data_IF_902531484275
#
_entry.id   IF_902531484275
#
_cell.length_a   1.000
_cell.length_b   1.000
_cell.length_c   1.000
_cell.angle_alpha   90.00
_cell.angle_beta   90.00
_cell.angle_gamma   90.00
#
_symmetry.space_group_name_H-M   'P 1'
#
loop_
_entity.id
_entity.type
_entity.pdbx_description
1 polymer ?
#
# COMPACT_ATOMS: atom_id res chain seq x y z
N UNK A 1 38.14 -11.22 -34.38
CA UNK A 1 37.46 -11.22 -36.11
C UNK A 1 36.78 -9.68 -36.17
N UNK A 2 37.67 -8.59 -36.98
CA UNK A 2 36.89 -7.29 -37.44
C UNK A 2 36.27 -7.41 -38.46
N UNK A 3 35.15 -6.75 -38.40
CA UNK A 3 34.43 -6.40 -39.97
C UNK A 3 34.13 -5.18 -40.25
N UNK A 4 34.52 -4.63 -41.35
CA UNK A 4 34.88 -3.23 -41.95
C UNK A 4 34.29 -3.82 -42.98
N UNK A 5 32.87 -2.23 -43.57
CA UNK A 5 32.37 -2.26 -44.54
C UNK A 5 33.33 -1.26 -45.69
N UNK A 6 33.80 -2.15 -47.11
CA UNK A 6 34.25 -1.23 -47.94
C UNK A 6 33.04 -0.60 -48.71
N UNK A 7 33.29 0.87 -49.22
CA UNK A 7 33.19 2.17 -50.09
C UNK A 7 33.10 1.16 -51.30
N UNK A 8 32.44 1.01 -52.30
CA UNK A 8 32.45 1.26 -53.63
C UNK A 8 32.31 2.40 -54.26
N UNK A 9 33.62 3.73 -54.91
CA UNK A 9 33.00 4.26 -55.59
C UNK A 9 33.08 4.21 -57.14
N UNK A 10 32.21 4.49 -57.66
CA UNK A 10 31.71 4.32 -58.78
C UNK A 10 31.94 5.49 -59.59
N UNK A 11 32.97 6.26 -60.46
CA UNK A 11 33.11 6.88 -61.33
C UNK A 11 32.40 7.09 -62.19
N UNK A 12 31.42 7.70 -62.96
CA UNK A 12 30.52 8.29 -63.87
C UNK A 12 31.17 8.75 -64.83
N UNK A 13 31.62 9.06 -65.97
CA UNK A 13 32.35 10.11 -67.06
C UNK A 13 31.45 11.11 -67.51
N UNK A 14 31.65 11.94 -67.84
CA UNK A 14 30.94 13.21 -68.37
C UNK A 14 30.55 12.91 -69.97
N UNK A 15 29.27 13.36 -70.17
CA UNK A 15 29.20 13.60 -71.47
C UNK A 15 28.36 15.06 -71.58
N UNK A 16 28.60 15.85 -72.40
CA UNK A 16 27.83 17.21 -72.76
C UNK A 16 27.26 17.54 -73.36
N UNK A 17 25.80 17.27 -73.59
CA UNK A 17 24.91 18.20 -74.37
C UNK A 17 23.80 18.72 -73.69
N UNK A 18 23.15 20.05 -74.04
CA UNK A 18 21.80 20.30 -74.00
C UNK A 18 21.19 20.90 -72.95
N UNK A 19 21.36 22.17 -72.63
CA UNK A 19 20.77 23.13 -71.84
C UNK A 19 19.40 22.75 -71.64
N UNK A 20 18.47 22.35 -70.69
CA UNK A 20 17.29 23.05 -70.37
C UNK A 20 17.20 23.63 -69.25
N UNK A 21 17.04 24.69 -68.69
CA UNK A 21 17.33 25.61 -67.35
C UNK A 21 15.59 25.42 -66.70
N UNK A 22 15.34 24.08 -65.89
CA UNK A 22 14.72 23.94 -65.04
C UNK A 22 14.80 24.74 -63.63
N UNK A 23 14.12 25.79 -63.83
CA UNK A 23 13.91 27.01 -62.74
C UNK A 23 12.65 25.85 -61.82
N UNK A 24 13.41 25.10 -61.05
CA UNK A 24 12.34 24.29 -60.14
C UNK A 24 12.16 25.73 -58.63
N UNK A 25 10.85 26.15 -58.76
CA UNK A 25 10.36 27.21 -57.91
C UNK A 25 10.23 26.16 -56.66
N UNK A 26 11.25 26.64 -55.70
CA UNK A 26 10.50 25.82 -54.08
C UNK A 26 9.52 27.02 -53.52
N UNK A 27 8.45 26.14 -53.37
CA UNK A 27 7.40 26.67 -53.04
C UNK A 27 7.49 25.97 -51.87
N UNK A 28 8.23 26.99 -50.56
CA UNK A 28 8.00 27.16 -49.09
C UNK A 28 7.05 26.85 -48.61
N UNK A 29 6.25 25.94 -48.25
CA UNK A 29 4.73 25.79 -47.67
C UNK A 29 5.63 25.95 -45.98
N UNK A 30 5.30 27.27 -45.66
CA UNK A 30 4.90 27.90 -44.72
C UNK A 30 4.29 26.95 -43.82
N UNK A 31 4.88 25.84 -43.20
CA UNK A 31 3.58 24.82 -41.36
C UNK A 31 3.62 25.92 -40.59
N UNK A 32 2.65 27.27 -40.88
CA UNK A 32 2.10 27.06 -39.35
C UNK A 32 2.02 26.48 -38.32
N UNK A 33 3.30 26.22 -37.35
CA UNK A 33 2.78 25.58 -36.18
C UNK A 33 2.01 25.83 -35.29
N UNK A 34 0.45 24.95 -35.46
CA UNK A 34 0.05 25.36 -34.45
C UNK A 34 0.24 24.90 -33.31
N UNK A 35 0.48 26.11 -32.17
CA UNK A 35 0.75 25.83 -30.72
C UNK A 35 -0.55 25.19 -30.57
N UNK A 36 0.39 24.19 -30.21
CA UNK A 36 -1.20 22.50 -29.14
C UNK A 36 -1.01 23.83 -27.97
N UNK A 37 -2.35 23.94 -27.56
CA UNK A 37 -2.96 24.26 -26.35
C UNK A 37 -2.40 23.86 -25.21
N UNK A 38 -1.67 24.35 -24.29
CA UNK A 38 -1.33 24.27 -23.07
C UNK A 38 -2.66 22.65 -22.30
N UNK A 39 -1.80 21.28 -22.13
CA UNK A 39 -2.42 20.36 -21.44
C UNK A 39 -3.48 20.72 -20.49
N UNK A 40 -4.23 21.36 -20.25
CA UNK A 40 -5.35 21.00 -19.24
C UNK A 40 -4.72 20.43 -17.83
N UNK A 41 -4.28 21.01 -16.73
CA UNK A 41 -3.28 20.50 -15.52
C UNK A 41 -4.78 18.83 -15.40
N UNK A 42 -4.23 17.35 -15.31
CA UNK A 42 -5.40 16.65 -14.48
C UNK A 42 -6.06 17.12 -13.07
N UNK A 43 -7.37 16.80 -12.92
CA UNK A 43 -8.51 16.67 -12.08
C UNK A 43 -7.66 16.54 -10.91
N UNK A 44 -6.47 15.18 -10.78
CA UNK A 44 -5.66 14.37 -9.79
C UNK A 44 -4.38 14.14 -10.81
N UNK A 45 -3.55 14.36 -10.07
CA UNK A 45 -2.00 14.58 -10.10
C UNK A 45 -1.78 12.96 -9.53
N UNK A 46 -0.86 12.11 -10.30
CA UNK A 46 -0.97 10.94 -9.66
C UNK A 46 0.93 10.81 -9.47
N UNK A 47 1.65 10.65 -8.48
CA UNK A 47 3.13 10.25 -8.74
C UNK A 47 3.64 9.34 -8.03
N UNK A 48 4.39 8.81 -9.15
CA UNK A 48 5.79 8.02 -7.98
C UNK A 48 6.66 8.64 -7.09
N UNK A 49 6.58 8.02 -5.54
CA UNK A 49 7.46 8.80 -4.63
C UNK A 49 8.58 8.11 -4.09
N UNK A 50 9.24 8.56 -3.58
CA UNK A 50 10.44 7.82 -2.43
C UNK A 50 10.72 8.07 -1.22
N UNK A 51 10.47 7.85 -0.23
CA UNK A 51 10.69 8.19 1.05
C UNK A 51 11.66 7.39 1.68
N UNK A 52 12.50 7.99 2.75
CA UNK A 52 13.46 7.73 3.23
C UNK A 52 13.13 7.68 4.59
N UNK A 53 12.70 6.80 5.55
CA UNK A 53 12.89 6.31 6.96
C UNK A 53 13.63 6.98 7.67
N UNK A 54 13.80 6.95 9.24
CA UNK A 54 14.57 7.74 10.17
C UNK A 54 15.43 6.29 10.77
N UNK A 55 15.43 5.19 9.79
CA UNK A 55 16.26 4.06 10.24
C UNK A 55 17.28 3.86 8.93
N UNK A 56 17.01 4.76 7.68
CA UNK A 56 17.57 4.53 6.03
C UNK A 56 17.19 3.58 5.65
N UNK A 57 15.59 3.49 5.13
CA UNK A 57 15.39 2.30 4.92
C UNK A 57 14.26 3.21 3.54
N UNK A 58 14.53 2.89 2.39
CA UNK A 58 13.58 3.40 1.31
C UNK A 58 12.63 3.00 0.95
N UNK A 59 11.24 3.50 0.52
CA UNK A 59 10.43 3.15 0.74
C UNK A 59 9.20 3.26 -0.51
N UNK A 60 9.11 3.02 -1.33
CA UNK A 60 8.35 3.77 -2.23
C UNK A 60 6.94 3.59 -2.65
N UNK A 61 6.18 4.56 -3.06
CA UNK A 61 5.12 4.70 -3.03
C UNK A 61 4.15 5.84 -4.02
N UNK A 62 3.23 5.49 -4.46
CA UNK A 62 2.04 6.67 -5.12
C UNK A 62 1.55 7.87 -4.68
N UNK A 63 1.83 8.83 -4.62
CA UNK A 63 1.18 10.27 -3.98
C UNK A 63 -0.33 10.39 -5.16
N UNK A 64 -1.44 10.40 -4.79
CA UNK A 64 -2.47 10.94 -5.62
C UNK A 64 -2.92 12.13 -4.84
N UNK A 65 -2.67 13.31 -5.69
CA UNK A 65 -2.66 14.73 -5.31
C UNK A 65 -4.03 15.57 -6.05
N UNK A 66 -4.97 16.21 -5.35
CA UNK A 66 -6.32 16.74 -6.15
C UNK A 66 -5.47 17.99 -6.76
N UNK A 67 -6.42 19.01 -7.70
CA UNK A 67 -6.02 20.07 -8.33
C UNK A 67 -6.26 21.07 -7.17
N UNK A 68 -7.36 20.77 -6.04
CA UNK A 68 -7.65 21.37 -4.78
C UNK A 68 -7.48 20.36 -4.13
N UNK A 69 -6.32 20.39 -3.25
CA UNK A 69 -6.39 19.50 -2.13
C UNK A 69 -7.04 20.46 -0.71
N UNK A 70 -7.74 19.76 -0.12
CA UNK A 70 -8.91 19.89 1.10
C UNK A 70 -7.39 19.59 2.14
N UNK A 71 -7.63 19.87 3.88
CA UNK A 71 -6.83 19.57 4.91
C UNK A 71 -6.70 18.30 5.19
N UNK A 72 -7.63 17.14 4.47
CA UNK A 72 -7.41 16.03 4.79
C UNK A 72 -7.24 14.86 3.96
N UNK A 73 -5.65 14.19 4.70
CA UNK A 73 -5.38 13.12 4.25
C UNK A 73 -5.64 11.52 4.30
N UNK A 74 -5.36 10.94 3.08
CA UNK A 74 -5.91 8.92 3.62
C UNK A 74 -3.97 8.72 3.03
N UNK A 75 -4.29 7.88 4.39
CA UNK A 75 -2.72 6.91 4.08
C UNK A 75 -3.34 5.57 3.89
N UNK A 76 -2.99 4.40 2.96
CA UNK A 76 -3.44 3.44 2.11
C UNK A 76 -2.00 2.72 3.04
N UNK A 77 -2.16 1.31 3.38
CA UNK A 77 -1.15 0.21 4.67
C UNK A 77 -1.72 -1.02 3.88
N UNK A 78 -0.91 -1.64 2.76
CA UNK A 78 -1.06 -3.34 2.93
C UNK A 78 -0.89 -4.26 3.97
N UNK A 79 -1.58 -4.76 3.38
CA UNK A 79 -1.52 -6.33 4.53
C UNK A 79 -0.05 -6.89 3.56
N UNK A 80 -0.05 -8.18 4.23
CA UNK A 80 0.93 -9.40 3.75
C UNK A 80 1.35 -9.88 1.98
N UNK A 81 1.84 -9.95 1.88
CA UNK A 81 2.83 -9.54 0.03
C UNK A 81 2.41 -8.66 -0.68
N UNK A 82 1.10 -7.36 -0.29
CA UNK A 82 0.93 -6.52 -0.74
C UNK A 82 1.72 -5.42 -1.39
N UNK A 83 1.69 -4.36 -2.12
CA UNK A 83 2.15 -3.54 -2.61
C UNK A 83 1.03 -1.92 -2.42
N UNK A 84 1.57 -0.98 -2.70
CA UNK A 84 0.73 0.68 -2.95
C UNK A 84 -0.08 0.26 -3.70
N UNK A 85 -0.03 -0.31 -4.93
CA UNK A 85 -1.35 -0.30 -5.98
C UNK A 85 -1.80 -1.65 -5.67
N UNK A 86 -1.89 -2.56 -4.67
CA UNK A 86 -2.90 -3.74 -4.60
C UNK A 86 -3.92 -3.51 -4.47
N UNK A 87 -4.84 -4.80 -4.82
CA UNK A 87 -6.82 -4.86 -4.62
C UNK A 87 -7.15 -3.59 -5.24
N UNK A 88 -8.05 -2.65 -3.65
CA UNK A 88 -8.77 -1.88 -4.71
C UNK A 88 -8.16 -0.73 -4.07
N UNK A 89 -6.48 0.06 -3.87
CA UNK A 89 -5.88 0.96 -3.34
C UNK A 89 -6.03 2.46 -4.70
N UNK A 90 -5.88 1.75 -6.09
CA UNK A 90 -5.66 2.68 -6.48
C UNK A 90 -7.15 3.08 -6.86
N UNK A 91 -8.15 2.01 -7.00
CA UNK A 91 -9.58 3.05 -7.54
C UNK A 91 -9.97 3.75 -5.63
N UNK A 92 -9.83 3.58 -4.69
CA UNK A 92 -9.95 4.35 -3.82
C UNK A 92 -9.08 5.69 -3.54
N UNK A 93 -8.14 5.55 -3.63
CA UNK A 93 -7.06 7.12 -3.76
C UNK A 93 -7.22 7.84 -4.80
N UNK A 94 -7.56 7.29 -6.42
CA UNK A 94 -8.10 8.05 -7.67
C UNK A 94 -9.57 8.42 -7.32
N UNK A 95 -10.69 7.80 -6.34
CA UNK A 95 -11.59 8.76 -5.67
C UNK A 95 -11.77 9.64 -4.80
N UNK A 96 -10.93 8.99 -3.82
CA UNK A 96 -10.63 10.18 -2.90
C UNK A 96 -10.20 11.57 -3.33
N UNK A 97 -9.24 11.63 -4.11
CA UNK A 97 -8.18 12.69 -4.56
C UNK A 97 -9.59 13.62 -5.52
N UNK A 98 -10.33 13.12 -6.18
CA UNK A 98 -11.79 13.52 -6.84
C UNK A 98 -12.01 14.20 -5.99
N UNK A 99 -12.24 13.65 -5.10
CA UNK A 99 -12.96 14.55 -3.58
C UNK A 99 -12.76 15.47 -2.76
N UNK A 100 -11.37 16.44 -3.32
CA UNK A 100 -10.07 16.71 -2.59
C UNK A 100 -9.18 16.11 -1.41
N UNK A 101 -9.29 15.15 -0.98
CA UNK A 101 -8.47 13.86 -0.69
C UNK A 101 -7.20 13.59 -0.97
N UNK A 102 -6.24 14.06 -0.47
CA UNK A 102 -4.87 13.66 -0.55
C UNK A 102 -4.47 12.26 -0.22
N UNK A 103 -4.01 11.44 -1.58
CA UNK A 103 -3.95 10.65 -1.10
C UNK A 103 -2.63 9.56 -1.03
N UNK A 104 -1.64 8.88 0.04
CA UNK A 104 -0.20 8.36 -0.43
C UNK A 104 -0.97 6.90 0.21
N UNK A 105 -0.41 5.76 -1.13
CA UNK A 105 -0.37 4.56 -1.18
C UNK A 105 1.46 4.21 -1.14
N UNK A 106 1.78 3.67 0.37
CA UNK A 106 3.21 3.47 0.56
C UNK A 106 3.48 2.10 0.78
N UNK A 107 4.73 1.58 0.38
CA UNK A 107 5.22 0.08 0.27
C UNK A 107 6.19 0.36 1.50
N UNK A 108 5.41 -0.69 2.33
CA UNK A 108 6.00 -0.99 3.78
C UNK A 108 7.14 -1.81 3.71
N UNK A 109 8.33 -1.76 4.46
CA UNK A 109 9.34 -2.44 4.51
C UNK A 109 9.33 -3.89 3.59
N UNK A 110 8.73 -4.25 4.19
CA UNK A 110 8.17 -5.81 4.19
C UNK A 110 7.06 -6.33 3.00
N UNK A 111 6.95 -5.31 1.91
CA UNK A 111 6.21 -5.21 0.94
C UNK A 111 5.74 -6.76 -0.08
N UNK A 112 5.37 -6.54 -1.03
CA UNK A 112 5.73 -8.52 -1.88
C UNK A 112 5.77 -9.59 -1.19
N UNK A 113 6.39 -10.53 -1.79
CA UNK A 113 6.70 -12.08 -1.70
C UNK A 113 7.93 -12.38 -1.12
N UNK A 114 9.08 -11.61 -1.31
CA UNK A 114 10.19 -11.51 -1.02
C UNK A 114 10.86 -11.98 0.08
N UNK A 115 11.74 -12.23 1.01
CA UNK A 115 11.86 -12.47 2.35
C UNK A 115 11.43 -11.73 3.29
N UNK A 116 11.01 -12.18 4.30
CA UNK A 116 10.81 -11.39 5.03
C UNK A 116 11.70 -11.11 6.53
N UNK A 117 12.36 -9.90 7.03
CA UNK A 117 13.60 -9.87 7.39
C UNK A 117 13.25 -9.05 8.86
N UNK A 118 12.89 -8.29 8.49
CA UNK A 118 12.50 -6.64 9.65
C UNK A 118 11.74 -7.43 10.54
N UNK A 119 11.71 -6.81 11.75
CA UNK A 119 10.53 -6.36 13.15
C UNK A 119 8.49 -6.21 12.24
N UNK A 120 8.24 -6.57 12.81
CA UNK A 120 6.83 -6.19 12.79
C UNK A 120 6.78 -4.83 13.35
N UNK A 121 7.38 -4.49 14.38
CA UNK A 121 7.40 -3.25 15.13
C UNK A 121 7.80 -1.98 14.17
N UNK A 122 9.42 -2.67 13.01
CA UNK A 122 9.88 -1.61 12.39
C UNK A 122 8.65 -1.05 11.27
N UNK A 123 7.58 -1.88 11.06
CA UNK A 123 6.62 -0.52 10.40
C UNK A 123 5.83 0.60 11.20
N UNK A 124 6.28 0.91 12.47
CA UNK A 124 5.77 2.08 13.10
C UNK A 124 6.90 3.09 12.19
N UNK A 125 8.03 3.07 11.71
CA UNK A 125 8.57 3.56 11.53
C UNK A 125 8.71 4.45 10.13
N UNK A 126 7.80 3.56 9.12
CA UNK A 126 7.34 3.52 8.10
C UNK A 126 5.86 4.26 7.60
N UNK A 127 5.09 3.66 8.38
CA UNK A 127 3.91 4.67 8.45
C UNK A 127 4.06 6.62 9.10
N UNK A 128 4.90 6.35 10.28
CA UNK A 128 5.19 7.82 10.72
C UNK A 128 6.07 8.57 9.91
N UNK A 129 6.92 7.55 9.07
CA UNK A 129 7.53 8.15 7.77
C UNK A 129 5.95 9.17 6.75
N UNK A 130 5.40 8.20 5.89
CA UNK A 130 4.19 8.52 5.42
C UNK A 130 3.18 10.01 6.10
N UNK A 131 3.02 9.56 7.14
CA UNK A 131 2.16 10.90 8.47
C UNK A 131 3.42 11.91 8.00
N UNK A 132 4.45 12.02 8.32
CA UNK A 132 5.09 13.27 8.43
C UNK A 132 5.41 14.02 6.68
N UNK A 133 5.10 13.25 5.77
CA UNK A 133 5.28 13.21 4.33
C UNK A 133 3.92 14.00 4.18
N UNK A 134 2.88 13.80 4.81
CA UNK A 134 1.66 13.76 4.34
C UNK A 134 1.28 15.58 5.06
N UNK A 135 1.77 15.35 6.67
CA UNK A 135 1.93 16.16 7.29
C UNK A 135 3.03 17.90 6.36
N UNK A 136 4.29 17.34 5.92
CA UNK A 136 4.42 18.21 4.96
C UNK A 136 4.28 19.10 3.81
N UNK A 137 3.20 18.18 3.71
CA UNK A 137 2.12 18.19 2.46
C UNK A 137 0.98 19.41 2.91
N UNK A 138 0.72 20.24 3.76
CA UNK A 138 -0.08 21.20 4.51
C UNK A 138 -1.66 20.30 5.04
N UNK A 139 -1.54 19.11 5.17
CA UNK A 139 -2.45 18.16 5.74
C UNK A 139 -2.63 18.07 7.11
N UNK A 140 -3.81 18.25 7.42
CA UNK A 140 -4.20 18.71 8.85
C UNK A 140 -5.09 17.50 9.91
N UNK A 141 -5.27 16.87 9.10
CA UNK A 141 -5.96 15.53 9.76
C UNK A 141 -5.65 14.33 8.45
N UNK A 142 -5.21 13.34 9.18
CA UNK A 142 -4.84 12.33 8.39
C UNK A 142 -5.99 10.62 8.68
N UNK A 143 -6.27 10.24 7.54
CA UNK A 143 -6.78 9.09 7.71
C UNK A 143 -6.11 7.84 7.80
N UNK A 144 -5.66 7.37 8.46
CA UNK A 144 -5.04 5.46 8.44
C UNK A 144 -6.10 4.43 7.85
N UNK A 145 -5.86 4.07 6.68
CA UNK A 145 -6.38 2.34 5.99
C UNK A 145 -5.38 1.43 6.22
N UNK A 146 -5.64 0.80 6.87
CA UNK A 146 -5.13 -0.68 6.56
C UNK A 146 -5.50 -1.86 6.21
N UNK A 147 -5.16 -2.71 4.97
CA UNK A 147 -6.12 -3.42 5.11
C UNK A 147 -5.48 -4.79 5.28
N UNK A 148 -6.31 -5.77 5.18
CA UNK A 148 -5.24 -7.35 6.08
C UNK A 148 -4.71 -7.20 7.28
N UNK A 149 -3.36 -8.01 6.85
CA UNK A 149 -2.28 -7.27 8.10
C UNK A 149 -1.92 -6.53 8.48
N UNK A 150 -2.13 -4.74 7.10
CA UNK A 150 -2.53 -3.59 7.12
C UNK A 150 -3.20 -3.14 8.68
N UNK A 151 -4.28 -3.99 8.80
CA UNK A 151 -4.85 -3.03 10.28
C UNK A 151 -3.97 -3.73 11.61
N UNK A 152 -3.23 -4.50 11.31
CA UNK A 152 -2.27 -4.20 12.77
C UNK A 152 -1.60 -3.65 13.07
N UNK A 153 -0.45 -3.56 11.37
CA UNK A 153 0.21 -2.07 11.41
C UNK A 153 -0.32 -0.46 11.91
N UNK A 154 -1.48 -0.77 11.26
CA UNK A 154 -2.05 0.51 11.70
C UNK A 154 -2.84 0.98 13.45
N UNK A 155 -2.94 -0.57 13.41
CA UNK A 155 -3.53 -0.11 15.16
C UNK A 155 -2.28 0.13 16.41
N UNK A 156 -0.95 -0.70 15.91
CA UNK A 156 -0.25 -0.74 16.28
C UNK A 156 0.88 0.56 16.38
N UNK A 157 0.56 1.64 15.38
CA UNK A 157 1.15 2.44 14.85
C UNK A 157 0.35 3.70 15.75
N UNK A 158 -1.03 3.72 15.75
CA UNK A 158 -1.88 4.75 16.74
C UNK A 158 -1.83 4.48 18.15
N UNK A 159 -1.62 2.67 18.54
CA UNK A 159 -1.38 2.47 20.29
C UNK A 159 -0.26 2.80 20.54
N UNK A 160 1.09 3.26 19.61
CA UNK A 160 2.31 3.59 20.25
C UNK A 160 2.98 5.10 19.94
N UNK A 161 2.25 5.44 18.81
CA UNK A 161 2.95 6.87 18.27
C UNK A 161 1.83 8.38 19.09
N UNK A 162 0.07 7.77 19.36
CA UNK A 162 -0.57 8.00 19.34
C UNK A 162 -0.82 9.57 18.91
N UNK A 163 -0.46 9.82 18.01
CA UNK A 163 -0.50 10.92 16.91
C UNK A 163 -1.80 12.12 16.36
N UNK A 164 -2.05 13.33 17.42
CA UNK A 164 -2.92 14.19 17.35
C UNK A 164 -3.38 14.49 15.34
N UNK A 165 -2.55 14.04 14.58
CA UNK A 165 -3.31 14.65 12.99
C UNK A 165 -3.81 13.39 12.62
N UNK A 166 -3.92 12.09 13.69
CA UNK A 166 -4.82 10.74 12.72
C UNK A 166 -6.15 11.01 13.48
N UNK A 167 -7.17 11.63 12.44
CA UNK A 167 -8.24 11.87 12.70
C UNK A 167 -9.15 10.33 12.76
N UNK A 168 -9.11 9.44 12.03
CA UNK A 168 -9.63 8.36 12.36
C UNK A 168 -9.24 7.20 11.24
N UNK A 169 -9.59 6.00 11.23
CA UNK A 169 -9.35 4.54 11.25
C UNK A 169 -10.00 3.73 10.40
N UNK A 170 -9.67 3.56 9.38
CA UNK A 170 -10.39 2.75 8.38
C UNK A 170 -9.53 0.56 8.30
N UNK A 171 -10.30 0.26 8.90
CA UNK A 171 -9.44 -1.25 9.05
C UNK A 171 -10.81 -2.26 7.79
N UNK A 172 -10.16 -3.22 6.95
CA UNK A 172 -10.22 -3.47 6.00
C UNK A 172 -9.89 -5.27 5.87
N UNK A 173 -11.09 -6.12 6.24
CA UNK A 173 -10.79 -7.48 6.16
C UNK A 173 -9.41 -7.79 7.02
N UNK A 174 -9.32 -7.51 8.39
CA UNK A 174 -8.63 -7.69 8.78
C UNK A 174 -8.41 -8.71 9.68
N UNK A 175 -7.31 -9.88 10.05
CA UNK A 175 -6.81 -11.16 10.41
C UNK A 175 -7.17 -11.41 11.58
N UNK A 176 -7.33 -10.25 12.49
CA UNK A 176 -7.39 -10.39 13.78
C UNK A 176 -5.57 -10.83 14.67
N UNK A 177 -5.50 -11.61 15.35
CA UNK A 177 -4.35 -11.87 15.83
C UNK A 177 -3.27 -12.83 14.88
N UNK A 178 -2.44 -12.80 14.73
CA UNK A 178 -1.41 -13.40 13.81
C UNK A 178 -1.33 -14.70 14.45
N UNK A 179 -0.78 -15.39 15.51
CA UNK A 179 -0.93 -16.70 15.61
C UNK A 179 -2.25 -17.27 16.00
N UNK A 180 -3.24 -16.84 16.80
CA UNK A 180 -4.65 -17.38 16.47
C UNK A 180 -5.27 -17.55 15.28
N UNK A 181 -4.48 -16.71 13.84
CA UNK A 181 -4.84 -16.73 12.36
C UNK A 181 -4.53 -18.44 12.13
N UNK A 182 -3.21 -18.58 12.27
CA UNK A 182 -2.51 -20.13 12.26
C UNK A 182 -3.16 -21.16 12.89
N UNK A 183 -3.72 -20.60 14.18
CA UNK A 183 -4.38 -22.24 14.91
C UNK A 183 -5.58 -21.94 14.27
N UNK A 184 -6.06 -20.88 13.66
CA UNK A 184 -7.71 -21.35 12.55
C UNK A 184 -7.18 -21.90 11.26
N UNK A 185 -5.96 -21.29 10.82
CA UNK A 185 -5.89 -22.48 9.92
C UNK A 185 -5.39 -24.15 9.42
N UNK A 186 -4.66 -24.03 10.41
CA UNK A 186 -3.49 -25.56 10.64
C UNK A 186 -4.04 -26.40 12.31
N UNK A 187 -4.55 -25.80 12.82
CA UNK A 187 -4.80 -26.09 14.32
C UNK A 187 -3.41 -25.42 15.45
N UNK A 188 -3.67 -26.03 16.81
CA UNK A 188 -2.38 -25.03 17.64
C UNK A 188 -1.28 -26.00 17.34
N UNK A 189 -1.35 -27.35 17.25
CA UNK A 189 0.17 -28.13 17.17
C UNK A 189 1.01 -27.36 16.35
N UNK A 190 0.35 -27.58 14.74
CA UNK A 190 1.10 -26.55 13.36
C UNK A 190 1.55 -25.30 13.65
N UNK A 191 0.72 -24.77 14.44
CA UNK A 191 0.90 -23.00 14.55
C UNK A 191 2.06 -23.05 15.45
N UNK A 192 2.06 -23.80 16.44
CA UNK A 192 3.26 -23.63 17.92
C UNK A 192 4.54 -24.31 17.32
N UNK A 193 4.45 -25.54 16.12
CA UNK A 193 5.69 -25.65 15.68
C UNK A 193 6.64 -25.12 15.15
N UNK A 194 5.84 -23.48 14.36
CA UNK A 194 6.68 -22.75 13.67
C UNK A 194 7.38 -22.00 14.61
N UNK A 195 6.44 -21.46 15.91
CA UNK A 195 7.31 -20.57 16.73
C UNK A 195 8.13 -21.20 17.52
N UNK A 196 8.20 -22.47 18.00
CA UNK A 196 9.13 -23.28 18.64
C UNK A 196 10.23 -23.46 17.84
N UNK A 197 10.11 -23.13 16.38
CA UNK A 197 11.07 -23.51 15.64
C UNK A 197 12.11 -22.20 15.13
N UNK A 198 11.28 -21.27 15.42
CA UNK A 198 11.94 -19.83 15.37
C UNK A 198 12.49 -19.41 16.64
N UNK A 199 11.84 -19.97 17.70
CA UNK A 199 12.30 -19.64 18.74
C UNK A 199 14.23 -20.43 19.33
N UNK A 200 13.84 -21.76 18.93
CA UNK A 200 15.43 -22.55 18.61
C UNK A 200 15.98 -22.12 18.08
N UNK A 201 16.02 -21.44 17.00
CA UNK A 201 17.07 -21.04 16.05
C UNK A 201 17.29 -19.23 17.03
N UNK A 202 16.28 -19.11 17.32
CA UNK A 202 16.62 -17.68 17.97
C UNK A 202 17.76 -18.03 19.29
N UNK A 203 17.63 -19.18 20.15
CA UNK A 203 18.08 -19.44 21.19
C UNK A 203 19.66 -19.84 20.44
N UNK A 204 19.66 -20.19 19.47
CA UNK A 204 20.76 -21.17 18.48
C UNK A 204 21.97 -19.22 18.45
N UNK A 205 21.33 -18.41 18.16
CA UNK A 205 22.02 -17.04 17.58
C UNK A 205 21.83 -17.62 16.06
N UNK A 206 20.74 -17.81 15.48
CA UNK A 206 20.61 -17.86 13.85
C UNK A 206 19.11 -16.79 14.17
N UNK A 207 18.95 -16.15 14.40
CA UNK A 207 17.22 -15.17 14.21
C UNK A 207 17.29 -14.34 13.08
N UNK A 208 18.35 -14.27 12.44
CA UNK A 208 18.52 -13.66 10.79
C UNK A 208 18.96 -14.71 9.25
N UNK A 209 18.41 -16.37 10.14
CA UNK A 209 19.15 -16.77 9.30
C UNK A 209 17.23 -17.37 8.32
N UNK A 210 17.22 -17.93 7.19
CA UNK A 210 15.76 -17.79 6.11
C UNK A 210 14.94 -19.12 7.05
N UNK A 211 14.12 -19.32 7.69
CA UNK A 211 13.35 -20.43 7.35
C UNK A 211 12.24 -20.67 6.37
N UNK A 212 11.64 -21.59 6.60
CA UNK A 212 10.58 -21.74 5.52
C UNK A 212 8.98 -21.58 5.49
N UNK A 213 8.11 -20.91 5.88
CA UNK A 213 6.96 -20.74 7.05
C UNK A 213 5.77 -21.17 5.96
N UNK A 214 4.81 -22.61 6.13
CA UNK A 214 3.98 -22.30 5.06
C UNK A 214 2.90 -21.52 5.93
N UNK A 215 2.08 -20.83 5.11
CA UNK A 215 0.99 -19.63 4.96
C UNK A 215 -0.40 -20.24 4.56
N UNK A 216 -0.45 -21.57 4.71
CA UNK A 216 -1.43 -21.95 3.60
C UNK A 216 -2.12 -21.67 2.61
N UNK A 217 -3.45 -21.30 2.63
CA UNK A 217 -3.94 -20.43 1.61
C UNK A 217 -3.02 -19.17 0.75
N UNK A 218 -1.97 -18.96 1.63
CA UNK A 218 -1.11 -18.01 1.11
C UNK A 218 0.09 -18.67 0.69
N UNK A 219 0.13 -19.90 0.40
CA UNK A 219 1.06 -19.90 -0.09
C UNK A 219 3.02 -20.20 1.13
N UNK A 220 3.65 -20.56 0.57
CA UNK A 220 5.48 -20.42 1.28
C UNK A 220 5.99 -19.06 1.40
N UNK A 221 6.73 -18.74 2.48
CA UNK A 221 6.96 -18.09 2.53
C UNK A 221 8.64 -18.11 3.61
N UNK A 222 9.78 -17.35 3.02
CA UNK A 222 11.00 -17.15 3.79
C UNK A 222 11.02 -15.94 4.47
N UNK A 223 10.57 -16.65 6.26
CA UNK A 223 10.81 -15.55 7.00
C UNK A 223 11.98 -15.89 7.88
N UNK A 224 12.98 -14.48 8.45
CA UNK A 224 13.54 -14.94 10.04
C UNK A 224 12.67 -15.17 10.76
N UNK A 225 13.10 -16.18 11.84
CA UNK A 225 13.13 -16.53 13.13
C UNK A 225 12.13 -14.90 13.65
N UNK A 226 13.15 -14.03 13.63
CA UNK A 226 13.14 -12.58 14.26
C UNK A 226 11.86 -12.12 13.74
N UNK A 227 11.50 -11.96 12.44
CA UNK A 227 10.79 -11.46 11.79
C UNK A 227 8.93 -12.63 12.32
N UNK A 228 9.19 -14.09 12.27
CA UNK A 228 8.13 -14.81 12.82
C UNK A 228 7.43 -14.57 14.06
N UNK A 229 8.88 -14.09 15.28
CA UNK A 229 8.35 -13.87 16.35
C UNK A 229 8.02 -12.60 16.86
N UNK A 230 8.56 -11.53 15.80
CA UNK A 230 7.69 -10.24 16.11
C UNK A 230 6.22 -10.22 16.09
N UNK A 231 5.88 -11.31 14.65
CA UNK A 231 4.33 -11.15 14.63
C UNK A 231 3.54 -12.29 15.38
N UNK A 232 3.89 -13.01 15.71
CA UNK A 232 3.39 -14.78 16.28
C UNK A 232 4.36 -15.05 17.42
N UNK A 233 5.50 -14.60 17.89
CA UNK A 233 5.84 -15.07 19.20
C UNK A 233 5.08 -14.62 20.58
N UNK A 234 5.56 -14.93 21.58
CA UNK A 234 4.72 -14.53 22.73
C UNK A 234 4.89 -13.33 23.06
N UNK A 235 5.78 -12.38 22.57
CA UNK A 235 5.95 -11.28 22.85
C UNK A 235 5.59 -10.30 21.87
N UNK A 236 4.66 -10.60 20.59
CA UNK A 236 4.32 -10.39 19.43
C UNK A 236 3.89 -8.80 19.78
N UNK A 237 4.13 -7.71 19.07
CA UNK A 237 3.04 -6.51 19.49
C UNK A 237 2.50 -6.68 18.33
N UNK A 238 1.86 -7.34 17.28
CA UNK A 238 0.96 -7.55 16.08
C UNK A 238 -0.35 -7.78 16.50
N UNK A 239 -0.77 -7.80 17.97
CA UNK A 239 -2.04 -8.19 18.74
C UNK A 239 -3.23 -6.94 18.35
N UNK A 240 -3.91 -6.79 17.27
CA UNK A 240 -4.71 -5.90 17.16
C UNK A 240 -6.17 -5.58 18.39
N UNK A 241 -6.11 -6.65 19.15
CA UNK A 241 -6.99 -6.42 20.04
C UNK A 241 -6.45 -5.59 21.36
N UNK A 242 -5.56 -6.19 21.67
CA UNK A 242 -4.45 -5.00 22.54
C UNK A 242 -4.00 -3.71 22.26
N UNK A 243 -3.97 -3.30 20.85
CA UNK A 243 -3.84 -2.30 20.36
C UNK A 243 -5.05 -1.00 20.26
N UNK A 244 -6.36 -1.45 19.60
CA UNK A 244 -7.53 -1.33 19.38
C UNK A 244 -8.10 -0.62 20.33
N UNK A 245 -7.75 -0.98 21.65
CA UNK A 245 -8.22 -0.59 23.05
C UNK A 245 -7.48 1.03 23.48
N UNK A 246 -6.37 1.34 22.97
CA UNK A 246 -5.57 2.42 23.27
C UNK A 246 -5.92 3.46 21.92
N UNK A 247 -6.58 3.02 20.91
CA UNK A 247 -7.17 4.31 19.66
C UNK A 247 -8.15 5.28 20.40
N UNK A 248 -8.30 6.06 19.81
CA UNK A 248 -8.98 7.19 20.59
C UNK A 248 -9.88 7.93 19.29
N UNK A 249 -9.60 7.99 18.28
CA UNK A 249 -10.27 8.34 17.19
C UNK A 249 -11.23 7.69 16.27
N UNK A 250 -12.42 7.77 15.69
CA UNK A 250 -13.21 7.21 15.28
C UNK A 250 -12.67 5.94 14.37
N UNK A 251 -13.09 4.73 14.62
CA UNK A 251 -12.72 3.66 13.84
C UNK A 251 -13.71 2.54 12.80
N UNK A 252 -13.63 2.47 11.48
CA UNK A 252 -14.82 1.56 10.83
C UNK A 252 -13.85 0.69 10.42
N UNK A 253 -14.72 -0.08 10.57
CA UNK A 253 -14.11 -2.04 10.57
C UNK A 253 -15.03 -2.71 9.18
N UNK A 254 -14.67 -2.73 8.22
CA UNK A 254 -15.00 -3.35 6.97
C UNK A 254 -14.67 -4.88 7.14
N UNK A 255 -15.50 -5.93 6.72
CA UNK A 255 -15.75 -6.94 6.61
C UNK A 255 -16.09 -7.78 5.17
N UNK A 256 -16.10 -8.15 4.64
CA UNK A 256 -16.60 -9.31 3.31
C UNK A 256 -17.26 -10.77 4.10
N UNK A 257 -18.46 -10.98 4.20
CA UNK A 257 -19.18 -12.07 4.98
C UNK A 257 -18.97 -13.78 3.52
N UNK A 258 -18.27 -13.25 2.55
CA UNK A 258 -17.24 -14.66 1.48
C UNK A 258 -15.92 -14.29 1.62
N UNK A 259 -15.50 -13.45 3.24
CA UNK A 259 -13.88 -13.87 3.40
C UNK A 259 -13.35 -15.03 3.82
N UNK A 260 -13.05 -15.78 2.99
CA UNK A 260 -12.54 -16.85 3.13
C UNK A 260 -11.11 -17.14 4.30
N UNK A 261 -10.41 -15.70 4.33
CA UNK A 261 -8.88 -15.71 4.26
C UNK A 261 -8.84 -15.41 6.14
N UNK A 262 -10.14 -15.32 6.63
CA UNK A 262 -10.23 -14.17 8.13
C UNK A 262 -11.85 -15.05 8.98
N UNK A 263 -11.66 -15.04 9.87
CA UNK A 263 -12.57 -15.84 10.87
C UNK A 263 -13.65 -14.94 11.00
N UNK A 264 -15.00 -15.57 10.44
CA UNK A 264 -15.87 -14.31 10.48
C UNK A 264 -16.21 -13.52 11.58
N UNK A 265 -15.94 -13.85 12.67
CA UNK A 265 -15.88 -12.90 14.08
C UNK A 265 -15.19 -11.78 14.49
N UNK A 266 -14.25 -11.94 13.30
CA UNK A 266 -13.05 -11.32 13.66
C UNK A 266 -13.51 -9.02 14.03
N UNK A 267 -14.40 -8.84 13.05
CA UNK A 267 -14.62 -7.36 13.50
C UNK A 267 -15.43 -7.39 14.56
N UNK A 268 -16.42 -8.37 15.04
CA UNK A 268 -17.02 -8.08 15.99
C UNK A 268 -16.08 -8.47 17.56
N UNK A 269 -15.13 -8.88 17.38
CA UNK A 269 -14.18 -9.32 18.26
C UNK A 269 -13.01 -7.74 18.36
N UNK A 270 -12.87 -7.24 17.71
CA UNK A 270 -12.44 -6.11 17.67
C UNK A 270 -12.99 -5.08 18.36
N UNK A 271 -14.50 -4.79 17.70
CA UNK A 271 -15.07 -4.67 18.33
C UNK A 271 -15.45 -4.14 20.46
N UNK A 272 -15.68 -5.34 20.71
CA UNK A 272 -15.73 -5.98 22.07
C UNK A 272 -13.98 -5.09 22.68
N UNK A 273 -12.88 -5.48 21.73
CA UNK A 273 -11.58 -5.32 22.66
C UNK A 273 -11.69 -3.57 22.62
N UNK A 274 -12.77 -3.15 21.84
CA UNK A 274 -12.34 -1.30 21.84
C UNK A 274 -13.44 -1.24 22.58
N UNK A 275 -13.88 -2.06 23.85
CA UNK A 275 -14.54 -2.03 24.97
C UNK A 275 -16.12 -1.29 24.62
N UNK A 276 -16.62 -1.93 23.28
CA UNK A 276 -18.16 -1.36 22.48
C UNK A 276 -17.82 -0.01 22.19
N UNK A 277 -16.66 0.76 22.44
CA UNK A 277 -16.60 2.41 22.01
C UNK A 277 -17.77 2.53 20.81
N UNK A 278 -18.24 3.55 21.16
CA UNK A 278 -19.61 3.73 20.25
C UNK A 278 -18.79 4.80 18.83
N UNK A 279 -17.54 5.09 18.76
CA UNK A 279 -16.74 5.91 17.73
C UNK A 279 -16.33 4.22 16.78
N UNK A 280 -16.63 2.88 17.11
CA UNK A 280 -16.16 1.98 16.53
C UNK A 280 -17.37 1.68 15.61
N UNK A 281 -17.38 1.36 14.61
CA UNK A 281 -18.89 0.96 13.38
C UNK A 281 -18.08 0.10 12.84
N UNK A 282 -18.72 -0.96 13.07
CA UNK A 282 -18.76 -2.44 12.48
C UNK A 282 -19.43 -2.15 10.73
N UNK A 283 -19.07 -3.00 9.63
CA UNK A 283 -20.22 -2.80 8.56
C UNK A 283 -19.86 -3.94 7.70
N UNK A 284 -20.70 -5.07 7.73
CA UNK A 284 -20.47 -6.51 7.26
C UNK A 284 -20.65 -6.29 5.35
N UNK A 285 -20.21 -6.57 4.52
CA UNK A 285 -20.29 -6.65 3.09
C UNK A 285 -21.21 -7.72 2.29
N UNK A 286 -22.07 -8.07 1.82
CA UNK A 286 -22.49 -9.08 1.18
C UNK A 286 -21.62 -9.05 0.24
N UNK A 287 -21.15 -10.61 -0.08
CA UNK A 287 -20.90 -11.30 -1.49
C UNK A 287 -19.10 -10.79 -1.58
N UNK A 288 -18.98 -9.88 -0.40
CA UNK A 288 -17.15 -9.42 -0.69
C UNK A 288 -16.38 -10.55 0.36
N UNK A 289 -15.35 -10.94 -1.28
CA UNK A 289 -13.80 -11.79 -0.29
C UNK A 289 -13.14 -10.84 -0.02
N UNK A 290 -12.00 -11.42 0.56
CA UNK A 290 -11.01 -10.76 1.21
C UNK A 290 -10.30 -9.51 1.10
N UNK A 291 -10.13 -9.78 -1.02
CA UNK A 291 -10.29 -7.94 -1.18
C UNK A 291 -10.70 -7.56 -2.05
N UNK A 292 -12.45 -7.35 -1.76
CA UNK A 292 -13.23 -6.95 -2.06
C UNK A 292 -13.62 -6.60 -3.61
N UNK A 293 -12.73 -8.56 -4.09
CA UNK A 293 -13.01 -8.31 -5.81
C UNK A 293 -13.80 -7.94 -6.75
N UNK A 294 -15.00 -8.39 -6.32
CA UNK A 294 -16.21 -7.61 -7.00
C UNK A 294 -17.14 -6.42 -6.48
N UNK A 295 -16.77 -6.15 -5.32
CA UNK A 295 -17.49 -5.29 -4.47
C UNK A 295 -16.39 -3.87 -4.45
N UNK A 296 -15.43 -3.61 -4.96
CA UNK A 296 -14.80 -2.42 -5.13
C UNK A 296 -15.12 -1.21 -4.66
N UNK A 297 -16.27 -1.06 -5.77
CA UNK A 297 -16.82 0.36 -5.52
C UNK A 297 -17.66 0.67 -4.24
N UNK A 298 -18.49 -0.37 -3.88
CA UNK A 298 -19.40 -0.17 -2.50
C UNK A 298 -18.55 -0.09 -1.61
N UNK A 299 -17.13 -0.60 -1.75
CA UNK A 299 -16.49 -0.57 -0.20
C UNK A 299 -15.50 0.79 -0.75
N UNK A 300 -15.18 1.44 -2.01
CA UNK A 300 -14.84 3.09 -1.90
C UNK A 300 -16.21 3.96 -1.90
N UNK A 301 -16.94 3.88 -1.87
CA UNK A 301 -18.18 4.45 -1.45
C UNK A 301 -18.47 4.39 -0.52
N UNK A 302 -18.36 3.33 0.48
CA UNK A 302 -18.72 3.21 2.08
C UNK A 302 -18.04 4.22 2.63
N UNK A 303 -16.09 3.47 2.44
CA UNK A 303 -15.18 4.66 3.17
C UNK A 303 -15.05 6.28 2.96
N UNK A 304 -15.37 6.82 1.55
CA UNK A 304 -15.56 7.85 1.50
C UNK A 304 -16.55 8.50 2.41
N UNK A 305 -17.59 7.67 2.01
CA UNK A 305 -19.04 8.46 2.90
C UNK A 305 -19.25 8.30 3.83
N UNK A 306 -18.00 7.49 4.68
CA UNK A 306 -18.12 7.47 6.18
C UNK A 306 -16.42 7.94 7.03
N UNK A 307 -15.38 8.66 6.00
CA UNK A 307 -14.48 9.56 6.03
C UNK A 307 -15.09 10.80 6.09
N UNK A 308 -16.02 10.98 5.42
CA UNK A 308 -16.45 12.88 5.38
C UNK A 308 -17.39 12.84 6.59
N UNK A 309 -18.29 11.93 7.18
CA UNK A 309 -18.52 12.21 8.55
C UNK A 309 -17.69 11.95 9.39
N UNK A 310 -16.77 11.31 9.29
CA UNK A 310 -16.02 11.07 10.79
C UNK A 310 -15.26 11.82 11.27
N UNK A 311 -14.55 13.34 9.88
CA UNK A 311 -13.27 13.97 10.10
C UNK A 311 -14.24 15.25 9.82
N UNK A 312 -15.60 15.17 9.73
CA UNK A 312 -16.03 16.62 9.79
C UNK A 312 -16.50 17.56 11.18
N UNK A 313 -16.26 16.62 12.06
CA UNK A 313 -16.19 17.16 13.74
C UNK A 313 -14.80 17.29 14.11
#
# INVERSE_FOLDING_TARGET
MSWAPTLMIERCRQSVVGGIVCIIAVVASAQTRQSVPPAEKPAVSVQLISLHTSDSVRLDGVLYQPAKPGRVGLMLVHGYGGTFYGAYFRQLAQAAAEQGITTLALNMRDHDNGPKVSDFTDNQTDIATGVAYLRGLGIGKIVLLGQSMGTNRVLYYEAVAADPIIAATVLVSGPGNLFQWNVWQFGREKAQESVDEALRLRAARHDRDLMLVDLGPLGKALYTPRYLLSLRGPEAKSDPYQNISKVKNPVLILQGKSDKLIEPEIAERLRKAAADDPKVTVVYVEGADHGFSQQQSALVERVLSWIKSAVAE
#
